data_IF_237348540632
#
_entry.id   IF_237348540632
#
_cell.length_a   1.000
_cell.length_b   1.000
_cell.length_c   1.000
_cell.angle_alpha   90.00
_cell.angle_beta   90.00
_cell.angle_gamma   90.00
#
_symmetry.space_group_name_H-M   'P 1'
#
loop_
_entity.id
_entity.type
_entity.pdbx_description
1 polymer ?
#
# COMPACT_ATOMS: atom_id res chain seq x y z
N UNK A 1 17.22 3.78 5.12
CA UNK A 1 16.06 2.64 6.47
C UNK A 1 16.16 1.24 6.36
N UNK A 2 17.35 0.34 6.33
CA UNK A 2 17.37 -0.94 6.13
C UNK A 2 16.07 -1.78 7.09
N UNK A 3 15.95 -1.79 7.83
CA UNK A 3 15.30 -2.87 8.95
C UNK A 3 13.33 -2.28 8.77
N UNK A 4 13.03 -1.54 8.11
CA UNK A 4 11.68 -1.08 7.99
C UNK A 4 11.30 -0.68 9.21
N UNK A 5 11.55 -0.68 10.28
CA UNK A 5 11.41 -0.41 11.49
C UNK A 5 10.85 1.57 11.74
N UNK A 6 9.91 1.68 12.23
CA UNK A 6 9.54 2.91 12.54
C UNK A 6 10.90 3.49 13.40
N UNK A 7 11.40 5.02 13.47
CA UNK A 7 12.49 5.34 13.86
C UNK A 7 12.23 6.99 14.55
N UNK A 8 12.92 7.39 15.99
CA UNK A 8 12.90 8.36 16.69
C UNK A 8 12.40 9.23 15.60
N UNK A 9 11.64 10.17 16.54
CA UNK A 9 10.89 11.59 16.11
C UNK A 9 12.22 12.43 16.38
N UNK A 10 12.60 13.41 15.26
CA UNK A 10 13.16 14.51 15.17
C UNK A 10 13.59 15.19 16.12
N UNK A 11 14.34 16.42 16.46
CA UNK A 11 14.27 17.91 17.15
C UNK A 11 13.14 18.65 16.23
N UNK A 12 13.01 18.75 15.19
CA UNK A 12 11.74 19.39 14.52
C UNK A 12 10.63 18.52 13.87
N UNK A 13 10.78 17.67 14.75
CA UNK A 13 9.15 17.06 13.99
C UNK A 13 8.52 17.48 14.94
N UNK A 14 6.64 17.76 14.37
CA UNK A 14 5.77 18.13 15.65
C UNK A 14 5.64 16.94 16.46
N UNK A 15 5.45 17.04 17.73
CA UNK A 15 4.87 16.05 19.10
C UNK A 15 3.47 16.01 18.32
N UNK A 16 2.75 16.82 18.17
CA UNK A 16 1.09 16.51 17.87
C UNK A 16 0.79 17.39 16.59
N UNK A 17 -0.36 16.43 15.16
CA UNK A 17 -1.45 17.39 14.57
C UNK A 17 -2.22 16.35 14.95
N UNK A 18 -3.42 17.64 15.13
CA UNK A 18 -4.83 17.77 15.00
C UNK A 18 -5.55 16.35 16.04
N UNK A 19 -4.19 16.69 17.14
CA UNK A 19 -5.23 15.40 18.04
C UNK A 19 -4.05 14.47 17.75
N UNK A 20 -3.76 13.93 16.76
CA UNK A 20 -2.36 12.64 16.80
C UNK A 20 -1.37 13.12 17.36
N UNK A 21 -1.08 12.36 18.77
CA UNK A 21 0.05 12.54 19.18
C UNK A 21 1.19 11.32 18.67
N UNK A 22 2.54 12.09 17.59
CA UNK A 22 3.33 11.22 17.05
C UNK A 22 4.34 10.71 18.08
N UNK A 23 4.30 9.00 17.78
CA UNK A 23 5.28 8.29 18.19
C UNK A 23 6.35 8.31 17.57
N UNK A 24 6.43 7.79 16.95
CA UNK A 24 7.97 7.50 15.74
C UNK A 24 7.50 8.05 14.28
N UNK A 25 8.80 8.09 13.74
CA UNK A 25 9.08 8.61 12.18
C UNK A 25 9.00 7.43 11.59
N UNK A 26 7.90 6.98 10.52
CA UNK A 26 8.30 5.86 9.75
C UNK A 26 8.55 6.27 8.43
N UNK A 27 8.46 7.17 7.72
CA UNK A 27 9.11 7.39 6.28
C UNK A 27 9.28 9.00 6.24
N UNK A 28 10.00 9.59 5.42
CA UNK A 28 9.80 10.79 4.98
C UNK A 28 9.90 10.65 3.62
N UNK A 29 9.08 10.97 2.58
CA UNK A 29 9.20 11.36 0.97
C UNK A 29 9.29 12.87 0.58
N UNK A 30 9.33 12.89 -1.27
CA UNK A 30 9.33 14.00 -1.47
C UNK A 30 8.18 15.11 -1.33
N UNK A 31 6.82 14.87 -0.77
CA UNK A 31 6.12 14.95 -0.78
C UNK A 31 5.40 15.41 0.71
N UNK A 32 6.19 14.68 1.99
CA UNK A 32 5.78 14.96 2.89
C UNK A 32 6.80 13.72 3.97
N UNK A 33 6.21 14.05 5.37
CA UNK A 33 6.64 12.76 6.33
C UNK A 33 5.50 12.12 6.81
N UNK A 34 5.94 10.48 7.12
CA UNK A 34 4.84 9.75 7.53
C UNK A 34 5.24 9.32 8.84
N UNK A 35 4.28 9.67 9.67
CA UNK A 35 3.89 9.35 11.65
C UNK A 35 3.57 7.87 11.41
N UNK A 36 4.07 7.25 12.47
CA UNK A 36 3.13 6.40 13.38
C UNK A 36 2.54 7.16 14.54
N UNK A 37 1.18 7.24 14.77
CA UNK A 37 0.06 7.44 15.69
C UNK A 37 -0.50 6.64 16.20
N UNK A 38 -1.39 7.30 16.78
CA UNK A 38 -3.02 6.09 17.26
C UNK A 38 -3.88 7.03 17.10
N UNK A 39 -5.29 6.58 16.77
CA UNK A 39 -6.45 7.11 16.96
C UNK A 39 -7.21 6.83 18.58
N UNK A 40 -7.83 8.16 18.95
CA UNK A 40 -8.53 7.87 20.42
C UNK A 40 -8.93 6.61 20.54
N UNK A 41 -9.46 5.53 20.03
CA UNK A 41 -9.57 4.32 20.28
C UNK A 41 -7.93 3.13 20.30
N UNK A 42 -6.89 4.14 20.11
CA UNK A 42 -5.95 3.18 20.04
C UNK A 42 -5.20 2.36 19.12
N UNK A 43 -6.57 2.66 17.90
CA UNK A 43 -6.09 1.86 16.48
C UNK A 43 -4.63 2.66 16.07
N UNK A 44 -3.86 1.50 15.59
CA UNK A 44 -2.69 2.77 14.74
C UNK A 44 -2.55 2.77 13.83
N UNK A 45 -1.98 4.00 13.42
CA UNK A 45 -2.33 4.62 11.88
C UNK A 45 -0.97 5.18 11.55
N UNK A 46 -1.07 5.37 10.18
CA UNK A 46 -0.27 6.32 9.14
C UNK A 46 -0.09 7.40 9.14
N UNK A 47 0.68 8.38 9.54
CA UNK A 47 -0.20 9.75 9.50
C UNK A 47 1.05 10.64 8.55
N UNK A 48 0.76 10.78 6.99
CA UNK A 48 1.30 11.47 6.21
C UNK A 48 1.07 12.67 6.40
N UNK A 49 1.83 13.36 6.41
CA UNK A 49 2.03 14.92 6.87
C UNK A 49 2.30 15.82 5.85
N UNK A 50 1.47 16.50 4.70
CA UNK A 50 2.10 17.13 3.43
C UNK A 50 3.32 18.27 3.94
N UNK A 51 4.06 18.56 3.21
CA UNK A 51 5.38 19.40 3.33
C UNK A 51 4.64 21.28 3.22
N UNK A 52 5.08 22.28 3.82
CA UNK A 52 5.06 23.56 3.76
C UNK A 52 4.74 23.65 2.13
N UNK A 53 5.85 23.09 1.61
CA UNK A 53 6.08 24.04 0.13
C UNK A 53 4.83 24.02 -0.73
N UNK A 54 4.23 22.16 -0.71
CA UNK A 54 3.09 21.58 -1.59
C UNK A 54 1.69 22.01 -1.09
N UNK A 55 2.04 22.39 0.21
CA UNK A 55 0.47 22.91 1.13
C UNK A 55 0.47 24.44 0.99
N UNK A 56 1.32 25.00 0.65
CA UNK A 56 1.10 26.45 0.11
C UNK A 56 0.38 26.72 -1.57
N UNK A 57 0.49 25.67 -2.24
CA UNK A 57 0.04 25.64 -3.52
C UNK A 57 -1.62 25.05 -3.47
N UNK A 58 -2.13 26.36 -4.23
CA UNK A 58 -3.68 25.97 -4.24
C UNK A 58 -3.79 24.75 -5.10
N UNK A 59 -3.30 24.46 -5.93
CA UNK A 59 -3.09 23.16 -7.12
C UNK A 59 -3.04 22.19 -6.69
N UNK A 60 -2.12 21.88 -6.11
CA UNK A 60 -1.78 20.80 -5.45
C UNK A 60 -2.93 20.64 -4.14
N UNK A 61 -3.39 21.71 -3.87
CA UNK A 61 -4.70 21.62 -2.28
C UNK A 61 -5.89 20.77 -3.42
N UNK A 62 -6.38 21.29 -3.96
CA UNK A 62 -7.13 20.47 -4.75
C UNK A 62 -6.98 19.68 -5.57
N UNK A 63 -5.88 18.86 -5.73
CA UNK A 63 -5.47 17.55 -6.52
C UNK A 63 -5.48 16.47 -5.08
N UNK A 64 -4.86 16.98 -3.86
CA UNK A 64 -4.74 16.32 -2.95
C UNK A 64 -6.62 15.97 -2.25
N UNK A 65 -7.34 16.66 -2.12
CA UNK A 65 -8.48 16.75 -2.10
C UNK A 65 -9.18 15.63 -2.45
N UNK A 66 -9.01 16.23 -3.81
CA UNK A 66 -10.01 15.24 -5.01
C UNK A 66 -9.68 13.80 -4.52
N UNK A 67 -8.32 13.15 -4.18
CA UNK A 67 -7.39 12.36 -4.28
C UNK A 67 -7.87 11.50 -3.18
N UNK A 68 -8.03 12.35 -2.33
CA UNK A 68 -8.15 12.05 -1.09
C UNK A 68 -9.33 11.20 -0.44
N UNK A 69 -10.53 11.92 -1.62
CA UNK A 69 -12.24 11.81 -1.51
C UNK A 69 -12.29 10.74 -2.76
N UNK A 70 -11.23 10.16 -3.50
CA UNK A 70 -11.09 8.71 -4.75
C UNK A 70 -10.80 7.62 -3.38
N UNK A 71 -10.14 7.73 -2.69
CA UNK A 71 -9.34 6.93 -1.97
C UNK A 71 -10.17 6.45 -0.92
N UNK A 72 -11.46 7.55 -0.05
CA UNK A 72 -12.00 7.02 0.65
C UNK A 72 -13.38 6.59 -0.04
N UNK A 73 -13.63 6.47 -1.06
CA UNK A 73 -14.67 5.66 -1.88
C UNK A 73 -14.47 3.86 -2.22
N UNK A 74 -13.15 3.60 -1.83
CA UNK A 74 -12.32 2.66 -2.38
C UNK A 74 -11.97 1.44 -1.38
N UNK A 75 -12.75 0.72 -1.15
CA UNK A 75 -12.36 -0.62 0.30
C UNK A 75 -12.15 -1.68 -0.71
N UNK A 76 -11.40 -2.74 -0.18
CA UNK A 76 -11.38 -3.75 -1.04
C UNK A 76 -9.96 -4.15 0.25
N UNK A 77 -10.18 -6.04 -0.06
CA UNK A 77 -8.65 -6.24 0.36
C UNK A 77 -7.68 -6.45 -0.20
N UNK A 78 -6.39 -6.08 0.75
CA UNK A 78 -4.86 -5.72 0.77
C UNK A 78 -4.97 -3.92 0.02
N UNK A 79 -6.30 -3.48 0.22
CA UNK A 79 -6.07 -2.10 0.17
C UNK A 79 -5.75 -1.47 1.21
N UNK A 80 -4.84 -0.02 1.97
CA UNK A 80 -4.92 0.09 3.02
C UNK A 80 -5.43 1.21 3.29
N UNK A 81 -6.68 1.32 4.20
CA UNK A 81 -8.18 1.93 4.20
C UNK A 81 -7.51 3.18 5.19
N UNK A 82 -8.00 4.45 4.49
CA UNK A 82 -8.11 5.51 4.77
C UNK A 82 -8.82 5.87 6.51
N UNK A 83 -8.21 6.27 7.04
CA UNK A 83 -9.01 6.52 8.65
C UNK A 83 -9.24 7.89 8.84
N UNK A 84 -8.77 8.49 9.02
CA UNK A 84 -8.97 10.12 8.58
C UNK A 84 -8.35 11.21 7.71
N UNK A 85 -8.42 12.40 7.74
CA UNK A 85 -7.80 13.42 6.81
C UNK A 85 -8.19 14.87 7.22
N UNK A 86 -7.12 15.79 6.67
CA UNK A 86 -7.20 17.25 6.98
C UNK A 86 -6.82 17.55 5.76
N UNK A 87 -7.50 18.22 4.60
CA UNK A 87 -7.30 18.95 3.45
C UNK A 87 -6.85 19.72 3.26
N UNK A 88 -8.08 20.95 4.00
CA UNK A 88 -8.03 22.12 3.99
C UNK A 88 -7.37 23.01 5.24
N UNK A 89 -7.03 22.45 6.13
CA UNK A 89 -5.93 22.76 7.20
C UNK A 89 -4.64 23.62 6.84
N UNK A 90 -3.98 24.45 7.74
CA UNK A 90 -2.37 24.96 7.64
C UNK A 90 -1.49 23.86 6.94
N UNK A 91 -1.64 22.70 7.31
CA UNK A 91 -0.68 21.52 6.91
C UNK A 91 -2.02 20.40 6.70
N UNK A 92 -2.22 19.71 5.30
CA UNK A 92 -2.92 19.08 5.18
C UNK A 92 -2.00 17.64 5.39
N UNK A 93 -2.97 16.52 6.01
CA UNK A 93 -2.39 15.53 6.00
C UNK A 93 -3.70 14.83 6.22
N UNK A 94 -3.16 13.12 5.81
CA UNK A 94 -3.93 11.77 5.73
C UNK A 94 -3.50 10.57 6.66
N UNK A 95 -4.76 10.49 7.02
CA UNK A 95 -3.70 9.43 8.21
C UNK A 95 -4.58 7.61 7.41
N UNK A 96 -4.21 6.61 7.44
CA UNK A 96 -4.43 5.55 6.57
C UNK A 96 -4.10 4.41 8.28
N UNK A 97 -4.49 2.97 7.95
CA UNK A 97 -4.46 2.48 9.25
C UNK A 97 -2.97 2.14 8.86
N UNK A 98 -1.99 1.58 9.96
CA UNK A 98 -0.82 1.58 9.73
C UNK A 98 -0.54 -0.17 9.76
N UNK A 99 -0.16 -0.54 8.35
CA UNK A 99 0.52 -1.77 8.24
C UNK A 99 1.73 -2.41 9.14
N UNK A 100 2.29 -3.15 10.23
CA UNK A 100 3.41 -3.45 10.57
C UNK A 100 4.06 -4.53 9.19
N UNK A 101 5.06 -4.07 7.99
CA UNK A 101 5.28 -4.77 7.44
C UNK A 101 6.73 -4.25 6.28
N UNK A 102 7.60 -5.00 5.83
CA UNK A 102 8.56 -4.44 5.07
C UNK A 102 7.60 -3.55 3.21
N UNK A 103 8.40 -3.01 3.20
CA UNK A 103 8.37 -2.56 1.66
C UNK A 103 9.00 -3.66 0.79
N UNK A 104 8.31 -3.88 -0.60
CA UNK A 104 8.95 -4.58 -1.18
C UNK A 104 10.36 -4.80 -1.92
N UNK A 105 10.40 -3.07 -2.08
CA UNK A 105 11.69 -2.89 -2.38
C UNK A 105 13.29 -2.97 -1.41
N UNK A 106 13.19 -2.91 -0.34
CA UNK A 106 13.85 -2.92 0.68
C UNK A 106 13.73 -4.84 0.97
N UNK A 107 12.49 -5.92 0.18
CA UNK A 107 12.82 -7.04 0.93
C UNK A 107 13.88 -7.71 -0.74
N UNK A 108 13.41 -6.90 -1.62
CA UNK A 108 14.16 -7.59 -2.80
C UNK A 108 15.70 -6.87 -2.73
N UNK A 109 15.95 -5.57 -1.81
CA UNK A 109 17.24 -5.43 -1.96
C UNK A 109 18.46 -5.69 -1.04
N UNK A 110 17.43 -6.28 0.12
CA UNK A 110 18.11 -6.84 1.30
C UNK A 110 17.88 -8.36 1.41
N UNK A 111 17.01 -9.05 1.18
CA UNK A 111 16.68 -10.64 0.95
C UNK A 111 16.70 -11.28 -0.38
N UNK A 112 16.41 -10.02 -1.54
CA UNK A 112 16.85 -10.82 -2.74
C UNK A 112 15.71 -11.39 -3.22
N UNK A 113 15.10 -12.30 -4.85
CA UNK A 113 14.12 -12.26 -5.51
C UNK A 113 13.33 -13.21 -4.14
N UNK A 114 11.76 -13.13 -4.57
CA UNK A 114 10.78 -13.79 -3.83
C UNK A 114 10.70 -15.45 -4.57
N UNK A 115 10.57 -16.55 -3.94
CA UNK A 115 9.50 -17.52 -4.62
C UNK A 115 8.39 -17.62 -5.32
N UNK A 116 8.29 -18.15 -6.38
CA UNK A 116 7.25 -18.35 -8.07
C UNK A 116 6.14 -17.84 -7.17
N UNK A 117 5.75 -18.76 -6.39
CA UNK A 117 4.24 -19.02 -5.66
C UNK A 117 4.36 -18.05 -4.79
N UNK A 118 5.01 -17.56 -3.90
CA UNK A 118 4.91 -16.24 -3.54
C UNK A 118 4.78 -14.59 -3.86
N UNK A 119 5.78 -14.57 -5.73
CA UNK A 119 5.06 -14.24 -6.48
C UNK A 119 3.52 -13.59 -6.53
N UNK A 120 3.42 -15.26 -7.03
CA UNK A 120 2.13 -15.37 -7.29
C UNK A 120 1.01 -15.15 -6.79
N UNK A 121 0.76 -15.60 -5.64
CA UNK A 121 0.05 -15.02 -4.04
C UNK A 121 0.19 -13.47 -4.08
N UNK A 122 1.50 -12.62 -4.07
CA UNK A 122 1.69 -11.38 -4.00
C UNK A 122 0.79 -10.27 -5.31
N UNK A 123 1.05 -10.88 -6.45
CA UNK A 123 0.41 -10.26 -7.74
C UNK A 123 -0.86 -10.64 -7.77
N UNK A 124 -1.39 -12.19 -7.59
CA UNK A 124 -2.91 -11.97 -7.62
C UNK A 124 -3.96 -11.44 -6.53
N UNK A 125 -2.99 -11.29 -5.37
CA UNK A 125 -3.47 -10.27 -4.24
C UNK A 125 -3.84 -8.83 -4.58
N UNK A 126 -2.92 -8.01 -5.14
CA UNK A 126 -2.57 -6.73 -5.94
C UNK A 126 -3.41 -6.66 -6.67
N UNK A 127 -3.89 -7.83 -7.44
CA UNK A 127 -4.38 -7.97 -8.97
C UNK A 127 -5.98 -7.40 -8.13
N UNK A 128 -6.33 -8.34 -7.49
CA UNK A 128 -8.02 -8.32 -6.35
C UNK A 128 -8.20 -6.84 -5.82
N UNK A 129 -7.50 -6.23 -5.58
CA UNK A 129 -7.04 -5.07 -4.89
C UNK A 129 -7.20 -3.99 -5.94
N UNK A 130 -6.61 -4.17 -6.94
CA UNK A 130 -6.30 -3.36 -8.38
C UNK A 130 -8.12 -3.13 -8.93
N UNK A 131 -8.37 -4.19 -9.10
CA UNK A 131 -10.05 -4.61 -9.25
C UNK A 131 -10.86 -3.92 -8.66
N UNK A 132 -11.31 -3.78 -7.42
CA UNK A 132 -11.78 -2.89 -6.58
C UNK A 132 -11.20 -1.08 -6.93
N UNK A 133 -10.28 -0.88 -6.87
CA UNK A 133 -9.92 0.36 -7.70
C UNK A 133 -10.36 1.10 -8.64
N UNK A 134 -10.29 0.08 -9.78
CA UNK A 134 -10.66 0.26 -11.40
C UNK A 134 -12.26 0.06 -11.11
N UNK A 135 -12.86 -0.45 -10.65
CA UNK A 135 -14.36 -0.74 -10.00
C UNK A 135 -15.03 0.67 -9.17
N UNK A 136 -14.42 1.13 -9.02
CA UNK A 136 -14.86 2.53 -8.38
C UNK A 136 -14.35 3.94 -9.12
N UNK A 137 -13.90 3.42 -10.82
CA UNK A 137 -13.45 4.35 -11.71
C UNK A 137 -12.23 5.22 -11.55
N UNK A 138 -11.72 4.82 -10.53
CA UNK A 138 -10.11 4.71 -10.23
C UNK A 138 -9.21 4.17 -10.80
N UNK A 139 -8.03 5.23 -11.42
CA UNK A 139 -7.00 4.55 -11.95
C UNK A 139 -5.78 5.08 -10.50
N UNK A 140 -4.94 3.68 -10.25
CA UNK A 140 -4.01 4.05 -8.94
C UNK A 140 -2.59 4.48 -9.37
N UNK A 141 -2.16 4.58 -10.72
CA UNK A 141 -1.46 5.55 -11.30
C UNK A 141 0.61 5.43 -10.54
N UNK A 142 0.86 4.70 -9.31
CA UNK A 142 1.67 5.01 -8.70
C UNK A 142 1.89 2.96 -8.08
N UNK A 143 1.41 2.29 -8.91
CA UNK A 143 2.50 1.09 -8.56
C UNK A 143 3.82 0.99 -8.59
N UNK A 144 4.44 0.46 -7.54
CA UNK A 144 5.82 0.29 -7.45
C UNK A 144 6.21 -0.49 -6.36
N UNK A 145 7.19 -1.49 -5.65
CA UNK A 145 7.67 -1.83 -4.88
C UNK A 145 7.70 -0.96 -3.96
N UNK A 146 8.07 0.21 -4.08
CA UNK A 146 7.75 1.36 -2.66
C UNK A 146 6.85 1.53 -1.93
N UNK A 147 5.10 1.12 -2.43
CA UNK A 147 4.31 1.50 -2.49
C UNK A 147 3.78 0.11 -2.12
N UNK A 148 4.28 -1.10 -1.58
CA UNK A 148 4.18 -2.17 -1.27
C UNK A 148 4.79 -2.83 0.00
N UNK A 149 3.59 -3.04 0.61
CA UNK A 149 4.02 -4.00 2.15
C UNK A 149 4.35 -5.28 2.25
N UNK A 150 4.82 -5.91 2.56
CA UNK A 150 4.43 -7.93 2.76
C UNK A 150 4.40 -7.35 4.24
N UNK A 151 3.50 -7.78 5.15
CA UNK A 151 3.29 -8.13 6.22
C UNK A 151 2.75 -9.63 6.67
N UNK A 152 2.77 -10.18 7.48
CA UNK A 152 2.14 -11.48 8.10
C UNK A 152 0.96 -12.01 7.53
N UNK A 153 -0.03 -11.08 7.07
CA UNK A 153 -1.03 -11.02 6.69
C UNK A 153 -2.14 -10.37 4.89
N UNK A 154 -0.21 -10.74 4.60
CA UNK A 154 -0.27 -10.49 3.33
C UNK A 154 -0.03 -9.58 2.48
N UNK A 155 0.39 -9.03 1.42
CA UNK A 155 0.44 -8.07 0.91
C UNK A 155 -0.35 -6.63 0.67
N UNK A 156 -0.04 -5.42 1.13
CA UNK A 156 -0.75 -4.64 1.07
C UNK A 156 -0.20 -3.62 0.68
N UNK A 157 -1.14 -2.82 -0.48
CA UNK A 157 -1.11 -1.75 -1.47
C UNK A 157 -1.28 -0.57 -0.46
N UNK A 158 -0.23 0.30 -0.55
CA UNK A 158 -0.03 1.44 0.01
C UNK A 158 -0.86 2.91 -1.17
N UNK A 159 -1.22 3.84 -0.30
CA UNK A 159 -1.06 4.73 -1.20
C UNK A 159 -1.62 4.75 -2.79
N UNK A 160 -3.20 5.45 -3.02
CA UNK A 160 -3.67 5.32 -3.89
C UNK A 160 -2.45 6.95 -4.27
N UNK A 161 -2.12 6.92 -5.94
CA UNK A 161 -1.11 7.68 -5.97
C UNK A 161 -1.58 9.44 -5.84
N UNK A 162 -1.55 9.97 -4.79
CA UNK A 162 -2.35 10.89 -3.94
C UNK A 162 -1.59 12.04 -4.38
N UNK A 163 -0.89 12.38 -5.18
CA UNK A 163 -0.24 13.83 -5.70
C UNK A 163 0.37 13.70 -7.08
N UNK A 164 0.12 13.04 -7.56
CA UNK A 164 0.31 12.69 -8.99
C UNK A 164 -0.63 13.52 -9.74
N UNK A 165 -0.53 14.40 -10.47
CA UNK A 165 -1.51 15.33 -10.93
C UNK A 165 -2.23 14.02 -12.62
N UNK A 166 -3.37 13.77 -12.60
CA UNK A 166 -3.94 13.50 -14.24
C UNK A 166 -3.23 15.43 -14.72
N UNK A 167 -2.43 15.05 -15.81
CA UNK A 167 -2.24 16.33 -16.64
C UNK A 167 -0.78 16.98 -16.47
N UNK A 168 -0.14 16.42 -15.35
CA UNK A 168 1.23 17.40 -15.58
C UNK A 168 2.10 16.00 -16.31
N UNK A 169 2.05 16.92 -17.61
CA UNK A 169 3.11 16.26 -18.88
C UNK A 169 4.38 15.61 -18.18
N UNK A 170 4.97 14.58 -18.28
CA UNK A 170 5.86 13.90 -17.76
C UNK A 170 7.35 14.46 -17.76
N UNK A 171 7.35 15.36 -18.45
CA UNK A 171 8.06 16.47 -18.50
C UNK A 171 7.75 18.01 -17.96
N UNK A 172 8.34 18.42 -17.70
CA UNK A 172 8.19 19.67 -16.51
C UNK A 172 9.27 20.89 -17.75
N UNK A 173 8.23 21.90 -17.52
CA UNK A 173 9.02 23.10 -18.62
C UNK A 173 10.88 22.94 -17.70
N UNK A 174 11.31 22.28 -16.31
CA UNK A 174 12.61 22.24 -16.38
C UNK A 174 13.34 20.75 -16.29
N UNK A 175 12.76 20.44 -17.45
CA UNK A 175 13.10 18.89 -17.95
C UNK A 175 13.27 17.92 -16.74
N UNK A 176 12.37 17.85 -15.36
CA UNK A 176 12.37 17.45 -14.32
C UNK A 176 11.38 15.95 -14.56
N UNK A 177 11.42 15.01 -14.44
CA UNK A 177 10.44 13.62 -14.66
C UNK A 177 10.01 13.69 -13.19
N UNK A 178 8.43 13.65 -13.32
CA UNK A 178 7.55 13.76 -11.95
C UNK A 178 7.29 12.03 -12.28
N UNK A 179 7.77 11.41 -10.94
CA UNK A 179 7.47 9.99 -10.39
C UNK A 179 8.09 9.14 -10.88
N UNK A 180 8.02 7.96 -10.40
CA UNK A 180 9.14 6.64 -10.36
C UNK A 180 9.32 6.30 -12.28
N UNK A 181 9.96 6.58 -13.22
CA UNK A 181 9.33 6.25 -14.68
C UNK A 181 9.91 4.64 -15.05
N UNK A 182 10.40 4.04 -13.78
CA UNK A 182 10.98 2.41 -14.03
C UNK A 182 9.43 1.80 -14.12
N UNK A 183 8.45 2.47 -13.44
CA UNK A 183 7.56 1.47 -13.38
C UNK A 183 6.12 1.80 -13.67
N UNK A 184 6.50 2.74 -15.10
CA UNK A 184 4.96 3.25 -16.37
C UNK A 184 5.06 2.74 -16.91
N UNK A 185 3.62 2.84 -17.94
CA UNK A 185 3.03 1.72 -18.43
C UNK A 185 3.99 2.75 -19.93
N UNK A 186 4.07 1.20 -21.57
CA UNK A 186 4.31 2.88 -22.45
C UNK A 186 3.59 3.81 -22.92
N UNK A 187 2.29 3.82 -22.69
CA UNK A 187 1.30 4.75 -22.94
C UNK A 187 1.31 5.67 -22.29
N UNK A 188 2.09 5.75 -20.74
CA UNK A 188 2.57 6.76 -19.92
C UNK A 188 3.83 7.14 -19.96
N UNK A 189 4.98 6.18 -20.88
CA UNK A 189 6.09 7.19 -21.17
C UNK A 189 6.12 8.13 -22.45
N UNK A 190 5.02 7.85 -23.04
CA UNK A 190 4.55 8.03 -24.36
C UNK A 190 3.79 9.39 -24.13
N UNK A 191 3.19 9.90 -22.72
CA UNK A 191 1.92 10.70 -22.65
C UNK A 191 0.93 10.40 -23.12
N UNK A 192 0.05 9.32 -23.47
CA UNK A 192 -0.79 8.78 -23.59
C UNK A 192 -1.66 8.93 -22.58
N UNK A 193 -3.13 8.61 -22.81
CA UNK A 193 -4.38 8.82 -21.86
C UNK A 193 -3.73 7.45 -20.95
N UNK A 194 -3.80 7.47 -19.78
CA UNK A 194 -4.16 6.34 -18.74
C UNK A 194 -5.06 5.23 -19.01
N UNK A 195 -5.36 4.14 -18.23
CA UNK A 195 -6.15 3.64 -18.25
C UNK A 195 -6.18 2.30 -17.41
N UNK A 196 -6.94 1.86 -16.74
CA UNK A 196 -6.95 0.32 -15.90
C UNK A 196 -5.52 -0.68 -16.12
N UNK A 197 -5.62 -0.66 -17.41
CA UNK A 197 -4.17 -1.32 -18.10
C UNK A 197 -3.16 -0.85 -17.58
N UNK A 198 -2.72 0.17 -17.31
CA UNK A 198 -1.70 0.92 -17.14
C UNK A 198 -1.34 0.36 -16.05
N UNK A 199 -2.06 0.27 -15.03
CA UNK A 199 -2.06 -0.25 -13.52
C UNK A 199 -1.32 -2.01 -13.75
N UNK A 200 -2.00 -2.62 -14.86
CA UNK A 200 -1.62 -3.62 -15.01
C UNK A 200 -0.15 -4.25 -15.44
N UNK A 201 0.14 -3.12 -16.18
CA UNK A 201 1.50 -3.16 -16.80
C UNK A 201 2.86 -3.08 -15.44
N UNK A 202 2.23 -1.95 -14.68
CA UNK A 202 3.27 -1.26 -13.44
C UNK A 202 2.81 -2.62 -12.58
N UNK A 203 1.86 -3.54 -12.41
CA UNK A 203 1.93 -4.44 -11.71
C UNK A 203 2.48 -5.55 -12.43
N UNK A 204 3.05 -6.10 -13.42
CA UNK A 204 3.60 -7.07 -14.13
C UNK A 204 5.09 -6.73 -14.07
N UNK A 205 5.05 -5.14 -14.33
CA UNK A 205 6.94 -4.92 -13.73
C UNK A 205 7.32 -4.93 -12.54
N UNK A 206 6.49 -4.78 -11.73
CA UNK A 206 6.45 -5.08 -10.02
C UNK A 206 6.48 -7.17 -10.04
N UNK A 207 6.10 -7.27 -10.27
CA UNK A 207 6.20 -9.43 -10.52
C UNK A 207 7.07 -9.58 -10.63
N UNK A 208 7.66 -8.89 -12.31
CA UNK A 208 8.83 -9.78 -12.48
C UNK A 208 9.96 -9.29 -11.53
N UNK A 209 10.24 -8.05 -11.60
CA UNK A 209 11.58 -7.27 -10.37
C UNK A 209 11.14 -8.23 -9.29
N UNK A 210 9.84 -8.65 -8.61
CA UNK A 210 10.01 -9.05 -7.42
C UNK A 210 10.82 -10.38 -7.32
N UNK A 211 10.30 -11.39 -8.99
CA UNK A 211 10.50 -12.80 -8.87
C UNK A 211 12.58 -13.23 -9.53
N UNK A 212 12.89 -11.74 -10.02
CA UNK A 212 13.90 -12.08 -10.76
C UNK A 212 15.24 -11.20 -9.57
N UNK A 213 14.76 -10.45 -8.87
CA UNK A 213 15.78 -9.15 -7.90
C UNK A 213 16.04 -8.05 -8.88
N UNK A 214 15.94 -8.20 -10.00
CA UNK A 214 16.12 -7.18 -10.89
C UNK A 214 14.83 -6.79 -12.06
N UNK A 215 14.89 -5.43 -12.45
CA UNK A 215 13.94 -4.82 -13.44
C UNK A 215 14.34 -5.18 -14.61
N UNK A 216 13.04 -5.91 -15.27
CA UNK A 216 12.69 -6.95 -16.49
C UNK A 216 13.41 -5.96 -18.00
N UNK A 217 13.65 -4.86 -17.72
CA UNK A 217 13.97 -3.82 -19.02
C UNK A 217 15.74 -3.63 -18.52
N UNK A 218 16.14 -4.28 -16.83
CA UNK A 218 17.41 -4.29 -17.00
C UNK A 218 17.74 -3.08 -16.18
N UNK A 219 19.22 -2.56 -15.93
CA UNK A 219 19.69 -1.53 -14.76
C UNK A 219 19.33 0.01 -15.87
N UNK A 220 19.21 0.97 -15.28
CA UNK A 220 19.31 2.29 -15.96
C UNK A 220 18.90 3.38 -15.05
N UNK A 221 18.43 4.64 -15.90
CA UNK A 221 18.61 5.82 -14.80
C UNK A 221 16.78 6.04 -15.30
N UNK A 222 15.96 6.67 -14.88
CA UNK A 222 14.78 7.04 -15.12
C UNK A 222 14.36 7.65 -16.30
N UNK A 223 14.89 8.41 -16.94
CA UNK A 223 14.53 8.45 -18.36
C UNK A 223 14.93 7.34 -19.65
N UNK A 224 16.16 6.84 -19.10
CA UNK A 224 16.55 5.39 -20.38
C UNK A 224 15.49 4.46 -19.76
N UNK A 225 14.97 3.94 -18.91
CA UNK A 225 14.41 3.38 -18.36
C UNK A 225 12.84 3.59 -18.78
N UNK A 226 11.69 4.82 -18.72
CA UNK A 226 11.18 5.34 -19.43
C UNK A 226 10.95 5.19 -21.11
N UNK A 227 12.45 5.03 -21.95
CA UNK A 227 12.68 4.88 -23.10
C UNK A 227 12.33 3.52 -23.77
N UNK A 228 13.36 2.49 -22.76
CA UNK A 228 13.19 1.50 -23.29
C UNK A 228 11.47 0.88 -23.15
N UNK A 229 10.30 1.50 -22.24
CA UNK A 229 9.66 0.93 -21.37
C UNK A 229 8.50 1.51 -23.14
N UNK A 230 8.83 2.73 -23.34
CA UNK A 230 8.42 3.00 -24.33
C UNK A 230 8.24 2.63 -25.45
N UNK A 231 9.64 1.70 -25.98
CA UNK A 231 9.73 0.71 -27.15
C UNK A 231 9.23 -0.74 -26.79
N UNK A 232 8.64 -1.04 -25.88
CA UNK A 232 8.08 -2.50 -25.63
C UNK A 232 7.97 -2.87 -26.75
N UNK A 233 7.40 -2.35 -27.93
CA UNK A 233 6.66 -3.08 -29.21
C UNK A 233 7.76 -3.32 -29.58
N UNK A 234 9.09 -2.96 -29.84
CA UNK A 234 10.30 -3.06 -30.78
C UNK A 234 11.03 -4.12 -29.85
N UNK A 235 11.45 -3.71 -28.47
CA UNK A 235 12.23 -4.27 -27.88
C UNK A 235 11.25 -4.80 -25.97
N UNK A 236 10.81 -5.75 -26.24
CA UNK A 236 9.54 -6.62 -25.18
C UNK A 236 11.07 -6.73 -23.87
N UNK A 237 10.42 -6.76 -22.80
CA UNK A 237 11.20 -7.26 -21.44
C UNK A 237 11.69 -8.52 -21.58
N UNK A 238 12.95 -8.53 -20.87
CA UNK A 238 13.12 -10.05 -20.93
C UNK A 238 12.70 -10.90 -19.96
N UNK A 239 11.98 -12.00 -20.35
CA UNK A 239 11.29 -12.87 -19.58
C UNK A 239 11.37 -14.54 -19.26
N UNK A 240 12.42 -14.99 -20.02
CA UNK A 240 12.94 -16.45 -20.08
C UNK A 240 13.69 -16.62 -18.98
N UNK A 241 13.80 -16.20 -18.06
CA UNK A 241 14.12 -16.69 -16.83
C UNK A 241 13.16 -17.24 -15.74
N UNK A 242 12.59 -17.07 -15.87
CA UNK A 242 10.70 -17.05 -15.01
C UNK A 242 10.32 -18.48 -15.63
N UNK A 243 9.79 -19.33 -14.80
CA UNK A 243 9.78 -20.45 -14.84
C UNK A 243 7.49 -20.27 -15.12
N UNK A 244 6.97 -21.53 -15.80
CA UNK A 244 6.05 -21.31 -15.82
C UNK A 244 5.29 -21.96 -14.96
N UNK A 245 3.93 -21.20 -14.71
CA UNK A 245 3.30 -20.62 -15.08
C UNK A 245 3.17 -19.07 -15.04
N UNK A 246 4.15 -18.57 -14.27
CA UNK A 246 4.69 -17.32 -14.46
C UNK A 246 5.22 -16.57 -15.30
N UNK A 247 5.67 -17.00 -15.71
CA UNK A 247 6.67 -16.26 -17.46
C UNK A 247 5.12 -15.94 -18.39
N UNK A 248 4.20 -16.72 -18.71
CA UNK A 248 2.69 -16.53 -19.40
C UNK A 248 1.87 -15.44 -18.71
N UNK A 249 1.95 -15.12 -17.46
CA UNK A 249 1.47 -14.27 -16.82
C UNK A 249 1.61 -12.76 -16.86
N UNK A 250 2.97 -12.94 -16.47
CA UNK A 250 4.11 -11.80 -16.77
C UNK A 250 3.64 -11.16 -18.15
N UNK A 251 4.08 -12.02 -19.11
CA UNK A 251 3.57 -12.00 -21.13
C UNK A 251 2.65 -11.28 -21.49
N UNK A 252 1.82 -11.35 -20.81
CA UNK A 252 -0.20 -10.87 -21.10
C UNK A 252 0.31 -9.69 -20.08
N UNK A 253 0.56 -9.30 -19.27
CA UNK A 253 0.21 -8.17 -18.21
C UNK A 253 1.47 -6.96 -18.83
N UNK A 254 2.38 -7.51 -19.22
CA UNK A 254 3.89 -6.18 -20.31
C UNK A 254 3.63 -6.29 -21.61
N UNK A 255 2.50 -6.77 -21.98
CA UNK A 255 1.58 -6.60 -23.66
C UNK A 255 1.71 -4.93 -23.72
N UNK A 256 2.62 -4.75 -25.04
CA UNK A 256 2.98 -3.52 -25.41
C UNK A 256 1.86 -2.56 -25.32
N UNK A 257 0.35 -2.60 -25.95
CA UNK A 257 -0.69 -2.32 -26.50
C UNK A 257 -1.40 -2.32 -25.38
N UNK A 258 -2.33 -1.31 -24.29
CA UNK A 258 -3.11 -1.60 -23.51
C UNK A 258 -4.39 -2.89 -23.49
N UNK A 259 -4.94 -2.82 -24.65
CA UNK A 259 -5.82 -4.06 -24.93
C UNK A 259 -5.61 -5.40 -25.27
N UNK A 260 -4.37 -5.44 -25.31
CA UNK A 260 -3.90 -6.71 -25.38
C UNK A 260 -3.93 -7.02 -24.12
N UNK A 261 -3.74 -6.29 -22.91
CA UNK A 261 -3.21 -7.12 -21.29
C UNK A 261 -4.80 -7.56 -20.81
N UNK A 262 -4.63 -8.34 -20.17
CA UNK A 262 -5.85 -8.77 -19.12
C UNK A 262 -6.31 -7.77 -17.96
N UNK A 263 -7.59 -7.57 -17.61
CA UNK A 263 -8.29 -6.64 -16.40
C UNK A 263 -8.16 -7.61 -15.38
N UNK A 264 -7.45 -6.66 -14.04
CA UNK A 264 -7.00 -6.67 -12.73
C UNK A 264 -7.81 -8.09 -12.46
N UNK A 265 -9.51 -8.37 -12.30
CA UNK A 265 -9.85 -9.35 -12.00
C UNK A 265 -9.24 -11.31 -12.57
N UNK A 266 -8.88 -10.60 -14.16
CA UNK A 266 -7.91 -11.75 -15.07
C UNK A 266 -6.95 -12.10 -14.32
N UNK A 267 -6.20 -11.05 -13.83
CA UNK A 267 -4.73 -11.59 -13.54
C UNK A 267 -4.87 -12.25 -12.22
N UNK A 268 -6.18 -11.65 -10.88
CA UNK A 268 -6.20 -12.27 -9.94
C UNK A 268 -6.59 -13.64 -10.41
N UNK A 269 -7.49 -14.11 -11.30
CA UNK A 269 -8.02 -15.67 -11.51
C UNK A 269 -6.43 -16.24 -12.15
N UNK A 270 -5.65 -15.55 -12.76
CA UNK A 270 -5.01 -16.45 -13.67
C UNK A 270 -4.20 -17.08 -12.26
N UNK A 271 -3.49 -16.12 -11.69
CA UNK A 271 -2.56 -16.56 -10.10
C UNK A 271 -3.14 -17.09 -8.96
N UNK A 272 -4.54 -17.04 -9.16
CA UNK A 272 -5.04 -18.27 -7.99
C UNK A 272 -5.19 -19.54 -9.06
N UNK A 273 -5.44 -19.77 -10.27
CA UNK A 273 -5.10 -20.86 -11.48
C UNK A 273 -3.88 -21.60 -10.94
N UNK A 274 -2.82 -20.59 -11.66
CA UNK A 274 -1.76 -21.28 -11.47
C UNK A 274 -1.25 -21.56 -9.78
N UNK A 275 -1.71 -21.21 -8.56
CA UNK A 275 -1.62 -21.95 -7.08
C UNK A 275 -2.34 -22.89 -7.36
N UNK A 276 -3.27 -23.47 -7.92
CA UNK A 276 -3.69 -24.83 -8.21
C UNK A 276 -5.27 -24.36 -6.91
N UNK A 277 -5.79 -23.16 -6.48
CA UNK A 277 -6.04 -22.97 -5.98
C UNK A 277 -8.16 -22.80 -6.28
N UNK A 278 -8.90 -23.61 -5.75
CA UNK A 278 -10.30 -24.03 -6.36
C UNK A 278 -11.53 -22.64 -5.61
N UNK A 279 -10.59 -22.00 -4.81
CA UNK A 279 -11.50 -21.04 -4.77
C UNK A 279 -11.03 -19.42 -4.33
N UNK A 280 -11.08 -18.64 -3.94
CA UNK A 280 -10.68 -17.51 -3.21
C UNK A 280 -10.31 -17.49 -2.19
N UNK A 281 -10.22 -18.54 -1.31
CA UNK A 281 -9.54 -18.77 -0.02
C UNK A 281 -7.72 -18.76 -0.38
N UNK A 282 -7.51 -19.16 -1.33
CA UNK A 282 -6.18 -19.52 -1.84
C UNK A 282 -5.15 -18.55 -2.15
N UNK A 283 -5.89 -17.30 -2.38
CA UNK A 283 -4.51 -16.29 -2.35
C UNK A 283 -5.25 -15.25 -0.98
N UNK A 284 -6.12 -15.44 0.11
CA UNK A 284 -5.87 -15.38 1.45
C UNK A 284 -5.60 -15.86 2.38
N UNK A 285 -4.64 -17.28 2.35
CA UNK A 285 -3.85 -17.93 3.02
C UNK A 285 -2.69 -17.54 3.07
N UNK A 286 -1.76 -16.73 4.07
CA UNK A 286 -1.10 -16.68 3.98
C UNK A 286 0.32 -16.98 5.27
N UNK A 287 -0.04 -18.32 5.74
CA UNK A 287 0.46 -18.79 6.55
C UNK A 287 1.77 -19.69 5.78
N UNK A 288 3.16 -18.77 6.15
CA UNK A 288 4.30 -19.75 5.65
C UNK A 288 4.77 -19.10 4.06
N UNK A 289 3.61 -17.82 3.49
CA UNK A 289 3.61 -17.14 2.43
C UNK A 289 5.16 -16.30 1.77
N UNK A 290 5.64 -15.74 2.97
CA UNK A 290 7.08 -15.33 2.70
C UNK A 290 8.06 -16.47 3.20
N UNK A 291 9.31 -16.00 2.75
CA UNK A 291 10.68 -16.89 2.85
C UNK A 291 11.11 -16.45 4.09
N UNK A 292 11.45 -17.58 5.28
CA UNK A 292 11.90 -17.44 6.40
C UNK A 292 12.38 -15.84 6.90
N UNK A 293 13.51 -15.61 6.52
CA UNK A 293 14.02 -14.09 6.80
C UNK A 293 13.53 -13.36 6.53
N UNK A 294 12.35 -13.16 5.22
CA UNK A 294 11.70 -12.04 5.41
C UNK A 294 10.50 -12.19 6.30
N UNK A 295 10.01 -13.17 6.57
CA UNK A 295 8.71 -13.62 7.74
C UNK A 295 9.63 -13.21 9.17
N UNK A 296 10.80 -13.32 9.28
CA UNK A 296 11.17 -12.81 10.56
C UNK A 296 11.59 -11.47 10.69
N UNK A 297 11.74 -10.80 9.65
CA UNK A 297 11.96 -9.36 10.00
C UNK A 297 10.47 -8.08 10.08
N UNK A 298 9.41 -9.19 8.84
CA UNK A 298 8.13 -9.17 9.70
C UNK A 298 7.61 -8.87 11.02
N UNK A 299 7.88 -10.24 11.56
CA UNK A 299 7.58 -10.66 12.85
C UNK A 299 8.28 -9.75 13.97
N UNK A 300 9.54 -9.18 13.94
CA UNK A 300 10.13 -8.14 14.51
C UNK A 300 9.38 -6.49 14.47
N UNK A 301 8.88 -6.08 13.18
CA UNK A 301 8.60 -5.12 12.92
C UNK A 301 7.17 -4.74 13.31
N UNK A 302 6.34 -5.97 13.44
CA UNK A 302 4.87 -6.52 14.65
C UNK A 302 5.32 -6.07 15.55
N UNK A 303 6.41 -7.00 16.32
CA UNK A 303 6.33 -6.85 17.85
C UNK A 303 6.85 -5.45 18.07
N UNK A 304 7.81 -4.96 17.06
CA UNK A 304 7.98 -3.50 18.03
C UNK A 304 7.14 -2.48 17.79
N UNK A 305 5.51 -2.61 16.95
CA UNK A 305 5.15 -1.62 16.41
C UNK A 305 3.68 -2.22 17.36
N UNK A 306 3.63 -3.04 18.04
CA UNK A 306 2.66 -3.98 19.09
C UNK A 306 1.84 -3.03 19.81
N UNK A 307 0.77 -1.86 20.19
CA UNK A 307 0.64 -1.22 20.88
C UNK A 307 0.77 -2.01 22.54
N UNK A 308 1.82 -1.08 23.16
CA UNK A 308 1.58 -1.46 24.67
C UNK A 308 0.49 -1.42 25.21
N UNK A 309 -0.03 -2.38 25.95
CA UNK A 309 -1.02 -2.02 26.66
C UNK A 309 -0.95 -1.25 27.74
N UNK A 310 -1.72 0.22 27.35
CA UNK A 310 -1.71 1.02 28.07
C UNK A 310 -2.21 0.69 29.53
N UNK A 311 -1.39 0.98 30.66
CA UNK A 311 -1.66 1.50 32.10
C UNK A 311 -2.77 1.89 32.02
N UNK A 312 -3.86 1.62 31.07
CA UNK A 312 -5.47 2.23 31.67
C UNK A 312 -6.10 1.29 32.59
N UNK A 313 -5.58 2.29 33.67
CA UNK A 313 -6.76 1.82 35.08
C UNK A 313 -7.86 2.41 34.57
N UNK A 314 -9.23 2.10 34.02
CA UNK A 314 -10.39 2.63 33.94
C UNK A 314 -10.67 3.26 35.26
N UNK A 315 -10.13 4.58 35.60
CA UNK A 315 -10.84 5.46 36.35
C UNK A 315 -12.56 5.58 36.11
N UNK A 316 -13.01 4.65 35.97
CA UNK A 316 -14.38 4.61 36.12
C UNK A 316 -14.74 4.79 37.93
N UNK A 317 -14.74 6.62 38.18
CA UNK A 317 -15.20 6.83 39.13
C UNK A 317 -17.09 6.87 38.70
N UNK A 318 -17.79 6.08 39.59
CA UNK A 318 -19.13 6.39 38.95
C UNK A 318 -19.57 7.24 39.89
N UNK A 319 -19.25 8.39 39.23
CA UNK A 319 -20.50 9.96 39.42
C UNK A 319 -21.65 10.05 38.85
N UNK A 320 -22.22 9.18 40.03
CA UNK A 320 -23.83 9.07 39.98
C UNK A 320 -24.35 8.45 40.85
N UNK A 321 -25.32 8.50 41.63
CA UNK A 321 -26.16 7.85 42.58
C UNK A 321 -27.25 7.77 41.26
N UNK A 322 -27.17 6.38 40.24
CA UNK A 322 -28.39 5.87 40.02
C UNK A 322 -29.05 5.02 40.40
N UNK A 323 -30.20 4.99 41.50
CA UNK A 323 -30.83 4.30 41.82
C UNK A 323 -31.36 3.34 41.19
N UNK A 324 -31.40 3.01 40.26
CA UNK A 324 -31.95 2.25 39.48
C UNK A 324 -30.81 0.66 38.86
N UNK A 325 -29.85 1.39 39.03
CA UNK A 325 -28.73 0.74 38.88
C UNK A 325 -28.16 -0.40 39.90
N UNK A 326 -28.39 0.18 41.19
CA UNK A 326 -28.31 -0.20 42.59
C UNK A 326 -29.32 -1.80 42.73
N UNK A 327 -30.86 -1.38 41.92
CA UNK A 327 -31.91 -2.02 41.86
C UNK A 327 -31.50 -3.37 40.63
N UNK A 328 -30.61 -3.44 39.55
CA UNK A 328 -30.18 -4.42 38.79
C UNK A 328 -29.29 -5.18 39.25
N UNK A 329 -28.31 -4.78 39.65
CA UNK A 329 -27.33 -5.85 40.43
C UNK A 329 -27.53 -6.38 41.93
N UNK A 330 -29.13 -6.08 42.53
CA UNK A 330 -29.63 -7.02 43.19
C UNK A 330 -30.76 -7.79 42.31
N UNK A 331 -31.25 -7.72 41.95
CA UNK A 331 -31.93 -8.62 40.91
C UNK A 331 -30.85 -10.05 40.23
N UNK A 332 -30.13 -9.65 39.69
CA UNK A 332 -29.07 -10.53 38.90
C UNK A 332 -28.50 -11.49 39.79
N UNK A 333 -27.82 -10.91 41.21
CA UNK A 333 -27.24 -12.22 42.31
C UNK A 333 -28.34 -12.49 43.05
N UNK A 334 -29.75 -12.77 42.49
CA UNK A 334 -30.20 -13.44 43.33
C UNK A 334 -31.13 -14.65 42.06
N UNK A 335 -30.85 -14.89 41.14
CA UNK A 335 -30.73 -16.31 40.38
C UNK A 335 -30.24 -17.40 40.92
N UNK A 336 -30.34 -18.11 41.75
CA UNK A 336 -29.70 -19.54 41.77
C UNK A 336 -29.37 -20.57 40.63
N UNK A 337 -28.51 -20.61 39.85
CA UNK A 337 -28.25 -21.76 39.15
C UNK A 337 -29.00 -23.14 39.66
N UNK A 338 -30.69 -23.12 39.25
CA UNK A 338 -30.68 -25.01 39.25
C UNK A 338 -30.51 -25.72 38.50
N UNK A 339 -29.77 -26.41 38.43
CA UNK A 339 -29.66 -27.82 37.32
C UNK A 339 -30.84 -28.31 36.66
N UNK A 340 -30.66 -28.20 35.65
CA UNK A 340 -30.87 -29.48 34.70
C UNK A 340 -29.89 -29.55 33.71
#
# INVERSE_FOLDING_TARGET
>A
MQDGLPGPLRADDPREISGYVLRARVGAGGMGTVYLSHTRGGQPVALKVIRREYAQSAEFRVRFAREVAAARRVSGYHLVPVVDHDTEGPRPWLATHYVPGLPLDAVIGGHGPLPADAVLRLTGCLAGALDAVHGAGVIHRDIKPGNLLLAASGPWLLDFGIARAAGTRTLTTAGRLIGSPKYMSPEHALGRPLTPASDVFALGLLAAEAAAGEHPYGRGHGLAMAARIAGTDREPPRLDHHPEPLRGLLGRCLAARPEERPAAREVAEMCRQALGADDDRGLRVFTGWLPDPVASAVARIEAATRPRPSAYTPTYVPTVRDPMAAEWNRRVRRTPLQDR
#
